data_IF_765234416133
#
_entry.id   IF_765234416133
#
_cell.length_a   1.000
_cell.length_b   1.000
_cell.length_c   1.000
_cell.angle_alpha   90.00
_cell.angle_beta   90.00
_cell.angle_gamma   90.00
#
_symmetry.space_group_name_H-M   'P 1'
#
loop_
_entity.id
_entity.type
_entity.pdbx_description
1 polymer ?
#
# COMPACT_ATOMS: atom_id res chain seq x y z
N UNK A 1 -25.08 19.34 7.16
CA UNK A 1 -25.00 18.06 7.83
C UNK A 1 -24.21 17.11 6.86
N UNK A 2 -23.09 16.69 6.45
CA UNK A 2 -22.45 15.40 5.55
C UNK A 2 -23.41 14.33 5.50
N UNK A 3 -24.31 14.18 4.04
CA UNK A 3 -25.11 12.75 3.78
C UNK A 3 -24.21 11.78 4.45
N UNK A 4 -24.67 11.09 4.90
CA UNK A 4 -24.06 9.32 5.14
C UNK A 4 -24.33 8.46 3.97
N UNK A 5 -23.18 7.82 3.94
CA UNK A 5 -23.15 6.86 3.33
C UNK A 5 -22.73 5.50 3.94
N UNK A 6 -22.89 4.76 2.98
CA UNK A 6 -22.73 3.01 3.84
C UNK A 6 -21.35 2.75 2.93
N UNK A 7 -19.81 2.28 3.56
CA UNK A 7 -18.79 1.86 3.40
C UNK A 7 -18.42 0.81 3.38
N UNK A 8 -18.01 0.14 2.53
CA UNK A 8 -17.39 -1.57 2.81
C UNK A 8 -16.30 -1.59 3.27
N UNK A 9 -16.11 -1.60 4.64
CA UNK A 9 -15.44 -1.84 5.60
C UNK A 9 -14.61 -3.00 6.04
N UNK A 10 -15.01 -3.99 5.73
CA UNK A 10 -14.23 -5.31 6.45
C UNK A 10 -15.36 -6.11 5.68
N UNK A 11 -14.29 -7.59 4.53
CA UNK A 11 -15.05 -8.12 3.49
C UNK A 11 -14.43 -9.62 4.12
N UNK A 12 -15.19 -10.99 4.01
CA UNK A 12 -14.81 -12.26 4.42
C UNK A 12 -15.31 -12.76 3.30
N UNK A 13 -14.79 -12.55 2.18
CA UNK A 13 -14.63 -13.30 0.99
C UNK A 13 -15.20 -15.13 1.07
N UNK A 14 -14.30 -15.54 1.92
CA UNK A 14 -14.68 -17.11 2.28
C UNK A 14 -16.20 -17.14 2.86
N UNK A 15 -16.55 -16.61 3.04
CA UNK A 15 -18.10 -16.58 4.04
C UNK A 15 -19.26 -15.90 3.42
N UNK A 16 -18.65 -14.81 2.22
CA UNK A 16 -19.31 -14.29 1.37
C UNK A 16 -20.48 -13.38 2.27
N UNK A 17 -19.50 -12.82 3.11
CA UNK A 17 -19.97 -11.47 4.28
C UNK A 17 -19.40 -9.98 4.08
N UNK A 18 -19.81 -9.28 4.18
CA UNK A 18 -19.40 -7.36 4.19
C UNK A 18 -19.59 -6.85 5.55
N UNK A 19 -18.69 -6.22 6.29
CA UNK A 19 -19.43 -5.34 6.85
C UNK A 19 -19.48 -3.99 6.62
N UNK A 20 -20.23 -3.75 7.01
CA UNK A 20 -20.96 -1.97 5.96
C UNK A 20 -20.88 -1.28 7.17
N UNK A 21 -20.09 0.09 7.17
CA UNK A 21 -19.77 1.11 8.19
C UNK A 21 -20.58 2.54 7.74
N UNK A 22 -21.74 2.80 8.47
CA UNK A 22 -22.43 4.19 7.99
C UNK A 22 -21.29 5.60 8.54
N UNK A 23 -21.38 6.24 7.27
CA UNK A 23 -20.28 7.39 7.81
C UNK A 23 -20.25 8.33 6.78
N UNK A 24 -19.58 9.39 6.38
CA UNK A 24 -19.82 10.35 5.82
C UNK A 24 -18.34 11.07 4.78
N UNK A 25 -18.24 11.28 3.68
CA UNK A 25 -17.21 11.41 3.25
C UNK A 25 -16.41 12.33 3.97
N UNK A 26 -16.67 13.86 4.94
CA UNK A 26 -15.60 14.18 5.75
C UNK A 26 -15.19 13.37 6.88
N UNK A 27 -15.76 12.62 7.06
CA UNK A 27 -15.07 11.20 8.58
C UNK A 27 -14.46 10.62 7.66
N UNK A 28 -14.98 9.95 6.64
CA UNK A 28 -13.36 9.07 5.38
C UNK A 28 -11.85 9.96 5.34
N UNK A 29 -12.39 11.25 4.93
CA UNK A 29 -11.46 12.30 4.81
C UNK A 29 -10.23 12.34 5.80
N UNK A 30 -10.96 12.45 6.91
CA UNK A 30 -10.49 13.60 8.19
C UNK A 30 -9.67 12.10 9.17
N UNK A 31 -10.04 10.96 8.96
CA UNK A 31 -9.04 9.68 9.31
C UNK A 31 -7.87 9.45 8.64
N UNK A 32 -7.07 9.33 9.02
CA UNK A 32 -5.44 8.73 8.67
C UNK A 32 -5.61 7.87 7.88
N UNK A 33 -6.49 6.57 8.82
CA UNK A 33 -6.54 5.21 8.16
C UNK A 33 -7.57 4.45 8.53
N UNK A 34 -8.61 3.76 7.54
CA UNK A 34 -9.88 3.26 7.28
C UNK A 34 -9.96 1.43 7.24
N UNK A 35 -8.76 1.63 8.73
CA UNK A 35 -8.57 0.05 8.55
C UNK A 35 -8.91 -0.51 9.84
N UNK A 36 -9.57 0.80 10.50
CA UNK A 36 -10.52 0.17 11.96
C UNK A 36 -9.60 0.68 13.22
N UNK A 37 -7.78 0.81 13.18
CA UNK A 37 -7.47 1.63 14.27
C UNK A 37 -7.97 3.04 15.01
N UNK A 38 -8.86 3.40 13.93
CA UNK A 38 -9.56 4.90 14.97
C UNK A 38 -11.56 4.53 14.20
N UNK A 39 -11.88 4.81 14.91
CA UNK A 39 -13.64 4.99 14.44
C UNK A 39 -13.95 6.30 13.19
N UNK A 40 -14.56 5.93 12.33
CA UNK A 40 -14.52 6.42 11.19
C UNK A 40 -16.60 6.66 10.95
N UNK A 41 -16.85 5.87 11.30
CA UNK A 41 -18.14 5.88 11.12
C UNK A 41 -19.63 6.08 12.71
N UNK A 42 -20.67 5.67 12.30
CA UNK A 42 -21.59 6.00 13.75
C UNK A 42 -21.98 4.55 14.12
N UNK A 43 -22.02 4.04 12.40
CA UNK A 43 -22.70 2.42 13.02
C UNK A 43 -22.16 1.56 12.29
N UNK A 44 -22.33 0.41 12.42
CA UNK A 44 -22.03 -0.81 11.30
C UNK A 44 -22.96 -1.87 11.19
N UNK A 45 -23.45 -2.87 10.33
CA UNK A 45 -23.67 -3.65 10.35
C UNK A 45 -23.45 -5.04 8.88
N UNK A 46 -23.44 -6.31 9.17
CA UNK A 46 -23.21 -6.97 8.56
C UNK A 46 -24.10 -7.80 7.29
N UNK A 47 -23.84 -7.68 6.16
CA UNK A 47 -24.87 -8.24 5.01
C UNK A 47 -24.04 -9.31 3.97
N UNK A 48 -24.78 -9.98 3.28
CA UNK A 48 -24.36 -10.89 2.45
C UNK A 48 -24.02 -10.30 1.63
N UNK A 49 -22.71 -10.45 0.58
CA UNK A 49 -22.24 -9.59 -0.69
C UNK A 49 -22.94 -10.03 -1.29
N UNK A 50 -23.74 -11.12 -1.93
CA UNK A 50 -24.75 -11.06 -2.80
C UNK A 50 -25.84 -10.14 -2.77
N UNK A 51 -25.93 -9.81 -1.52
CA UNK A 51 -27.40 -8.69 -1.26
C UNK A 51 -27.00 -7.22 -1.86
N UNK A 52 -26.40 -6.76 -2.20
CA UNK A 52 -25.56 -5.57 -2.92
C UNK A 52 -24.84 -5.75 -4.28
N UNK A 53 -25.83 -5.71 -5.48
CA UNK A 53 -25.38 -5.81 -6.27
C UNK A 53 -24.34 -4.69 -6.84
N UNK A 54 -23.00 -4.74 -7.33
CA UNK A 54 -21.83 -3.35 -7.26
C UNK A 54 -22.31 -2.37 -7.85
N UNK A 55 -21.88 -1.21 -7.86
CA UNK A 55 -22.41 0.06 -8.14
C UNK A 55 -22.07 0.44 -9.50
N UNK A 56 -22.08 1.26 -10.84
CA UNK A 56 -21.80 1.61 -11.35
C UNK A 56 -20.93 2.76 -10.91
N UNK A 57 -19.59 2.26 -10.73
CA UNK A 57 -18.64 3.41 -10.49
C UNK A 57 -17.05 3.51 -11.60
N UNK A 58 -16.67 4.58 -11.83
CA UNK A 58 -15.49 4.68 -12.17
C UNK A 58 -14.02 3.98 -11.36
N UNK A 59 -13.24 2.92 -12.04
CA UNK A 59 -12.43 2.31 -12.11
C UNK A 59 -11.21 3.50 -10.92
N UNK A 60 -11.02 3.30 -9.54
CA UNK A 60 -10.33 4.14 -8.79
C UNK A 60 -8.63 4.70 -9.66
N UNK A 61 -8.20 5.30 -9.42
CA UNK A 61 -6.55 5.64 -8.93
C UNK A 61 -5.96 4.99 -7.63
N UNK A 62 -4.94 3.99 -8.06
CA UNK A 62 -4.19 3.43 -6.89
C UNK A 62 -2.83 4.02 -6.66
N UNK A 63 -3.04 3.93 -5.25
CA UNK A 63 -0.83 4.40 -4.36
C UNK A 63 -0.89 3.04 -4.19
N UNK A 64 -0.18 2.06 -4.70
CA UNK A 64 0.90 0.83 -4.55
C UNK A 64 2.48 1.55 -4.11
N UNK A 65 2.27 0.35 -2.62
CA UNK A 65 3.50 1.21 -2.20
C UNK A 65 4.52 0.02 -1.65
N UNK A 66 5.76 0.83 -1.43
CA UNK A 66 7.07 -1.02 -0.25
C UNK A 66 6.59 0.23 1.31
N UNK A 67 6.78 -0.47 2.29
CA UNK A 67 5.95 0.31 3.51
C UNK A 67 7.17 1.32 3.80
N UNK A 68 6.97 1.99 4.23
CA UNK A 68 7.62 3.30 5.27
C UNK A 68 7.95 4.01 4.28
N UNK A 69 7.50 4.47 2.77
CA UNK A 69 8.37 5.41 1.47
C UNK A 69 7.52 6.74 1.60
N UNK A 70 6.71 7.24 2.75
CA UNK A 70 5.57 7.88 2.26
C UNK A 70 4.06 8.28 1.90
N UNK A 71 4.04 7.43 1.59
CA UNK A 71 2.67 6.74 0.83
C UNK A 71 1.53 7.68 1.26
N UNK A 72 1.26 7.98 3.08
CA UNK A 72 0.62 8.61 3.68
C UNK A 72 0.79 9.99 3.26
N UNK A 73 2.40 10.76 3.25
CA UNK A 73 2.22 11.92 2.87
C UNK A 73 1.56 12.52 1.24
N UNK A 74 1.87 11.16 0.29
CA UNK A 74 1.46 11.41 -0.99
C UNK A 74 0.03 11.29 -1.18
N UNK A 75 -0.63 10.57 -0.39
CA UNK A 75 -2.39 10.35 0.12
C UNK A 75 -2.41 11.73 0.38
N UNK A 76 -2.08 12.35 1.43
CA UNK A 76 -2.55 13.27 2.03
C UNK A 76 -2.64 14.37 0.63
N UNK A 77 -1.37 14.91 0.28
CA UNK A 77 -1.22 15.83 -0.75
C UNK A 77 -2.16 15.63 -2.05
N UNK A 78 -2.82 14.52 -2.18
CA UNK A 78 -3.63 14.41 -2.84
C UNK A 78 -5.08 14.66 -2.93
N UNK A 79 -5.24 14.23 -1.68
CA UNK A 79 -6.85 14.31 -1.15
C UNK A 79 -7.03 16.15 -1.30
N UNK A 80 -8.23 16.38 -2.28
CA UNK A 80 -8.78 17.67 -2.34
C UNK A 80 -9.77 17.81 -2.31
N UNK A 81 -10.82 18.66 -1.11
CA UNK A 81 -12.12 18.52 -0.88
C UNK A 81 -13.00 19.31 -2.73
N UNK A 82 -13.85 18.17 -2.84
CA UNK A 82 -14.00 19.14 -4.56
C UNK A 82 -13.52 18.91 -5.42
N UNK A 83 -12.40 17.43 -5.56
CA UNK A 83 -12.26 17.42 -6.71
C UNK A 83 -11.29 16.07 -6.54
N UNK A 84 -10.52 15.34 -5.39
CA UNK A 84 -10.15 14.24 -5.33
C UNK A 84 -10.68 13.74 -3.57
N UNK A 85 -11.53 12.26 -3.89
CA UNK A 85 -11.25 11.36 -2.28
C UNK A 85 -10.16 10.64 -2.31
N UNK A 86 -9.01 10.43 -1.44
CA UNK A 86 -8.03 9.81 -1.25
C UNK A 86 -8.33 8.95 0.15
N UNK A 87 -8.96 7.16 -0.52
CA UNK A 87 -8.75 6.25 0.77
C UNK A 87 -7.96 5.55 1.38
N UNK A 88 -7.71 5.94 3.11
CA UNK A 88 -6.94 5.78 3.22
C UNK A 88 -6.28 4.08 4.27
N UNK A 89 -6.08 2.85 3.66
CA UNK A 89 -5.48 2.05 3.59
C UNK A 89 -7.23 1.04 4.29
N UNK A 90 -8.08 0.97 2.93
CA UNK A 90 -9.13 0.93 3.45
C UNK A 90 -9.62 -1.05 4.05
N UNK A 91 -9.91 -1.53 4.95
CA UNK A 91 -8.94 -2.53 5.75
C UNK A 91 -9.99 -3.67 4.47
N UNK A 92 -10.82 -3.18 3.91
CA UNK A 92 -11.66 -4.54 2.98
C UNK A 92 -10.49 -5.11 2.13
N UNK A 93 -10.02 -4.48 1.53
CA UNK A 93 -8.89 -4.53 0.78
C UNK A 93 -7.58 -5.66 1.03
N UNK A 94 -7.45 -5.20 2.80
CA UNK A 94 -6.22 -5.81 3.42
C UNK A 94 -6.89 -7.45 3.96
N UNK A 95 -8.06 -7.40 4.15
CA UNK A 95 -8.99 -8.62 4.22
C UNK A 95 -8.92 -9.30 2.94
N UNK A 96 -9.32 -8.86 1.98
CA UNK A 96 -8.92 -9.62 0.48
C UNK A 96 -7.81 -10.39 0.48
N UNK A 97 -6.46 -9.35 0.15
CA UNK A 97 -4.80 -10.22 0.16
C UNK A 97 -4.79 -10.93 1.14
N UNK A 98 -5.27 -11.09 2.44
CA UNK A 98 -5.13 -12.23 3.65
C UNK A 98 -5.52 -13.49 2.77
N UNK A 99 -6.96 -13.16 2.69
CA UNK A 99 -7.81 -14.58 2.33
C UNK A 99 -7.74 -14.86 0.84
N UNK A 100 -6.82 -14.09 -0.07
CA UNK A 100 -6.24 -14.51 -1.52
C UNK A 100 -5.91 -15.83 -1.77
N UNK A 101 -4.12 -16.37 -0.87
CA UNK A 101 -4.43 -17.52 -0.78
C UNK A 101 -5.20 -18.58 -0.60
N UNK A 102 -6.42 -18.65 -0.44
CA UNK A 102 -7.30 -19.67 0.14
C UNK A 102 -8.54 -19.60 -0.72
N UNK A 103 -8.42 -18.54 -1.92
CA UNK A 103 -9.71 -18.44 -2.90
C UNK A 103 -8.88 -18.68 -4.12
N UNK A 104 -10.27 -19.72 -4.63
CA UNK A 104 -9.93 -19.44 -6.27
C UNK A 104 -9.92 -18.89 -6.64
N UNK A 105 -8.82 -18.53 -8.26
CA UNK A 105 -9.26 -17.32 -9.11
C UNK A 105 -10.32 -16.45 -9.34
N UNK A 106 -11.17 -17.68 -9.45
CA UNK A 106 -12.77 -17.04 -10.18
C UNK A 106 -13.28 -16.36 -8.86
N UNK A 107 -13.48 -16.76 -7.67
CA UNK A 107 -13.74 -16.19 -6.24
C UNK A 107 -13.49 -15.04 -6.34
N UNK A 108 -11.64 -15.07 -6.07
CA UNK A 108 -11.17 -13.75 -6.50
C UNK A 108 -11.22 -13.01 -7.32
N UNK A 109 -11.94 -12.90 -8.51
CA UNK A 109 -12.08 -11.56 -9.22
C UNK A 109 -13.67 -11.72 -9.23
N UNK A 110 -14.41 -12.36 -9.23
CA UNK A 110 -15.37 -12.03 -8.38
C UNK A 110 -15.67 -10.68 -7.25
N UNK A 111 -15.18 -11.05 -6.41
CA UNK A 111 -15.16 -10.46 -4.61
C UNK A 111 -13.82 -8.85 -5.37
N UNK A 112 -12.70 -9.46 -5.84
CA UNK A 112 -12.34 -8.03 -6.87
C UNK A 112 -13.67 -7.02 -7.19
N UNK A 113 -14.24 -7.36 -8.42
CA UNK A 113 -15.35 -6.78 -9.29
C UNK A 113 -15.79 -6.51 -8.39
N UNK A 114 -16.72 -6.71 -7.21
CA UNK A 114 -17.64 -6.35 -5.73
C UNK A 114 -17.25 -5.61 -5.29
N UNK A 115 -15.89 -5.61 -4.62
CA UNK A 115 -15.26 -4.67 -3.76
C UNK A 115 -14.96 -2.75 -4.66
N UNK A 116 -14.15 -3.33 -5.47
CA UNK A 116 -13.23 -2.27 -6.02
C UNK A 116 -14.89 -0.69 -6.45
N UNK A 117 -15.91 -1.25 -7.28
CA UNK A 117 -16.90 -0.19 -7.49
C UNK A 117 -17.69 0.27 -6.09
N UNK A 118 -17.58 -0.42 -5.31
CA UNK A 118 -18.15 -0.29 -4.24
C UNK A 118 -17.33 1.04 -3.07
N UNK A 119 -16.08 0.66 -3.27
CA UNK A 119 -14.80 1.46 -2.88
C UNK A 119 -14.96 2.54 -3.49
N UNK A 120 -14.83 2.57 -4.29
CA UNK A 120 -14.89 3.71 -5.89
C UNK A 120 -16.23 4.48 -5.74
N UNK A 121 -17.05 4.45 -5.42
CA UNK A 121 -18.42 4.72 -4.98
C UNK A 121 -18.73 5.79 -3.94
N UNK A 122 -17.54 5.47 -2.96
CA UNK A 122 -17.68 6.47 -1.85
C UNK A 122 -17.25 8.01 -2.14
N UNK A 123 -16.53 8.27 -3.65
CA UNK A 123 -16.70 9.58 -3.86
C UNK A 123 -17.43 10.16 -4.17
N UNK A 124 -17.89 11.58 -4.02
CA UNK A 124 -19.41 12.07 -4.63
C UNK A 124 -19.05 12.33 -6.25
N UNK A 125 -19.76 12.69 -6.29
CA UNK A 125 -20.30 12.96 -7.97
C UNK A 125 -19.40 14.56 -8.30
N UNK A 126 -18.42 13.85 -9.18
CA UNK A 126 -17.18 15.09 -9.72
C UNK A 126 -16.18 15.11 -8.96
N UNK A 127 -15.88 14.39 -7.96
CA UNK A 127 -14.67 14.20 -7.19
C UNK A 127 -13.88 12.81 -7.56
N UNK A 128 -12.61 12.45 -7.97
CA UNK A 128 -12.01 11.39 -8.82
C UNK A 128 -11.54 10.25 -6.95
N UNK A 129 -11.52 9.36 -7.19
CA UNK A 129 -11.53 8.13 -6.64
C UNK A 129 -9.97 7.34 -6.04
N UNK A 130 -9.20 8.24 -5.44
CA UNK A 130 -8.30 7.18 -5.55
C UNK A 130 -7.59 6.55 -4.21
N UNK A 131 -7.21 5.19 -4.33
CA UNK A 131 -7.02 4.06 -3.01
C UNK A 131 -5.79 4.25 -2.53
N UNK A 132 -4.99 4.56 -1.54
CA UNK A 132 -3.67 4.47 -1.16
C UNK A 132 -4.06 2.87 -0.01
N UNK A 133 -3.95 1.53 -0.43
CA UNK A 133 -4.12 0.45 0.01
C UNK A 133 -2.66 0.34 1.33
N UNK A 134 -3.27 -0.65 2.33
CA UNK A 134 -2.20 -1.01 2.54
C UNK A 134 -1.18 -1.64 1.81
N UNK A 135 0.11 -1.60 2.12
CA UNK A 135 0.87 -2.69 1.31
C UNK A 135 0.43 -4.14 1.29
N UNK A 136 -0.38 -4.54 2.42
CA UNK A 136 -0.86 -5.83 2.19
C UNK A 136 -1.02 -6.64 1.25
N UNK A 137 -1.77 -5.66 0.24
CA UNK A 137 -2.52 -5.70 -1.45
C UNK A 137 -1.45 -5.65 -2.48
N UNK A 138 -0.46 -6.01 -2.50
CA UNK A 138 0.82 -6.07 -3.16
C UNK A 138 0.71 -7.18 -3.99
N UNK A 139 0.62 -8.34 -3.42
CA UNK A 139 0.19 -9.97 -4.17
C UNK A 139 -1.13 -9.83 -5.18
N UNK A 140 -2.29 -8.74 -4.51
CA UNK A 140 -3.09 -8.70 -5.86
C UNK A 140 -3.04 -7.56 -6.97
N UNK A 141 -1.83 -6.98 -6.87
CA UNK A 141 -1.76 -5.45 -8.03
C UNK A 141 -2.07 -6.00 -9.31
N UNK A 142 -1.21 -6.99 -9.70
CA UNK A 142 -1.06 -7.63 -10.87
C UNK A 142 -2.63 -8.17 -10.84
N UNK A 143 -3.38 -8.66 -10.68
CA UNK A 143 -4.77 -9.06 -10.73
C UNK A 143 -6.09 -8.21 -11.06
N UNK A 144 -5.26 -6.92 -9.60
CA UNK A 144 -6.44 -5.47 -9.86
C UNK A 144 -6.13 -5.15 -11.50
N UNK A 145 -4.49 -4.89 -11.99
CA UNK A 145 -4.70 -4.15 -13.19
C UNK A 145 -5.26 -5.44 -14.28
N UNK A 146 -4.94 -6.38 -14.35
CA UNK A 146 -5.03 -7.47 -15.53
C UNK A 146 -6.86 -7.54 -15.20
N UNK A 147 -7.37 -7.38 -14.21
CA UNK A 147 -8.75 -7.52 -14.23
C UNK A 147 -9.57 -5.78 -14.44
N UNK A 148 -8.65 -4.87 -15.24
CA UNK A 148 -9.31 -3.88 -15.03
C UNK A 148 -9.92 -3.21 -14.28
N UNK A 149 -9.37 -3.76 -13.19
CA UNK A 149 -10.13 -3.01 -11.49
C UNK A 149 -9.28 -1.41 -11.37
N UNK A 150 -8.22 -1.58 -11.80
CA UNK A 150 -7.45 -0.58 -11.95
C UNK A 150 -6.62 -0.15 -13.22
N UNK A 151 -7.03 1.22 -13.45
CA UNK A 151 -6.54 1.53 -14.96
C UNK A 151 -5.43 2.42 -14.58
N UNK A 152 -5.18 3.35 -13.38
CA UNK A 152 -3.77 3.69 -13.13
C UNK A 152 -3.68 3.86 -11.76
N UNK A 153 -2.16 4.20 -12.07
CA UNK A 153 -1.28 3.36 -10.53
C UNK A 153 0.16 4.29 -10.68
N UNK A 154 0.41 4.90 -8.88
CA UNK A 154 1.57 5.19 -8.72
C UNK A 154 2.17 3.91 -7.97
N UNK A 155 3.41 3.63 -8.18
CA UNK A 155 4.17 2.68 -7.59
C UNK A 155 5.31 3.16 -6.67
N UNK A 156 5.00 3.51 -5.58
CA UNK A 156 6.42 4.53 -4.75
C UNK A 156 7.18 3.48 -3.94
N UNK A 157 8.37 3.72 -4.29
CA UNK A 157 9.38 2.77 -3.96
C UNK A 157 10.21 3.32 -3.28
N UNK A 158 11.68 2.50 -2.64
CA UNK A 158 12.59 2.57 -1.88
C UNK A 158 13.78 2.34 -2.58
N UNK A 159 14.73 2.85 -2.15
CA UNK A 159 15.87 2.10 -2.59
C UNK A 159 16.33 1.16 -1.44
N UNK A 160 16.91 -0.08 -1.61
CA UNK A 160 16.24 -1.21 -0.91
C UNK A 160 17.44 -1.34 0.54
N UNK A 161 18.40 -0.58 0.46
CA UNK A 161 19.50 -0.31 1.76
C UNK A 161 18.54 0.85 2.52
N UNK A 162 17.56 1.61 2.45
CA UNK A 162 16.92 2.65 3.38
C UNK A 162 15.93 1.90 3.00
N UNK A 163 15.31 1.18 2.54
CA UNK A 163 13.96 0.38 3.34
C UNK A 163 14.51 -0.59 4.33
N UNK A 164 15.78 -1.35 4.34
CA UNK A 164 16.20 -2.12 5.54
C UNK A 164 16.43 -0.92 6.64
N UNK A 165 16.92 -0.17 6.33
CA UNK A 165 16.74 1.12 7.57
C UNK A 165 15.46 1.80 8.29
N UNK A 166 14.53 2.09 7.56
CA UNK A 166 13.46 1.80 7.56
C UNK A 166 12.58 1.18 8.50
N UNK A 167 12.86 -0.57 8.02
CA UNK A 167 12.21 -1.09 8.77
C UNK A 167 12.84 -1.82 9.91
N UNK A 168 14.33 -1.63 10.18
CA UNK A 168 14.63 -1.85 11.53
C UNK A 168 15.01 -0.77 12.57
N UNK A 169 14.34 0.36 11.57
CA UNK A 169 14.72 1.59 13.18
C UNK A 169 12.85 1.71 13.38
N UNK A 170 11.81 0.64 13.11
CA UNK A 170 10.48 1.20 13.11
C UNK A 170 10.61 -0.26 14.63
N UNK A 171 11.80 -1.11 14.89
CA UNK A 171 11.56 -1.84 15.78
C UNK A 171 11.00 -3.45 16.23
N UNK A 172 11.04 -3.33 16.79
CA UNK A 172 10.33 -5.25 16.85
C UNK A 172 9.14 -5.14 15.62
N UNK A 173 8.12 -4.34 15.96
CA UNK A 173 6.33 -4.12 15.46
C UNK A 173 6.77 -3.99 13.72
N UNK A 174 7.27 -3.09 13.61
CA UNK A 174 8.00 -3.11 12.51
C UNK A 174 8.29 -4.09 11.47
N UNK A 175 9.57 -5.02 12.04
CA UNK A 175 10.12 -6.05 11.63
C UNK A 175 8.98 -7.05 11.39
N UNK A 176 7.84 -7.14 12.69
CA UNK A 176 7.19 -8.53 12.73
C UNK A 176 6.06 -8.34 11.60
N UNK A 177 5.36 -7.11 11.32
CA UNK A 177 5.06 -7.02 10.52
C UNK A 177 5.25 -7.34 9.02
N UNK A 178 6.65 -6.59 8.59
CA UNK A 178 7.16 -7.06 7.00
C UNK A 178 7.53 -8.72 7.19
N UNK A 179 7.93 -9.63 8.19
CA UNK A 179 8.32 -10.56 7.91
C UNK A 179 6.77 -11.49 7.91
N UNK A 180 5.88 -11.16 8.20
CA UNK A 180 4.32 -11.58 7.68
C UNK A 180 4.12 -11.32 6.26
N UNK A 181 4.16 -10.19 6.27
CA UNK A 181 4.39 -9.66 4.71
C UNK A 181 4.54 -10.73 3.68
N UNK A 182 6.51 -10.86 4.23
CA UNK A 182 6.79 -11.85 3.47
C UNK A 182 6.54 -12.82 2.92
N UNK A 183 6.14 -13.65 3.68
CA UNK A 183 5.45 -14.44 3.87
C UNK A 183 4.44 -14.70 2.92
N UNK A 184 3.29 -13.59 3.22
CA UNK A 184 2.23 -13.76 2.50
C UNK A 184 2.52 -13.35 0.84
N UNK A 185 3.58 -12.34 0.73
CA UNK A 185 3.71 -12.63 -0.80
C UNK A 185 4.20 -12.90 -1.62
N UNK A 186 5.20 -13.85 -0.80
CA UNK A 186 6.13 -15.19 -1.32
C UNK A 186 4.98 -16.26 -2.14
N UNK A 187 3.51 -16.06 -1.64
CA UNK A 187 2.59 -16.99 -2.44
C UNK A 187 2.30 -16.03 -3.98
N UNK A 188 1.92 -14.87 -4.38
CA UNK A 188 2.46 -14.51 -5.26
C UNK A 188 3.25 -13.89 -5.99
N UNK A 189 4.65 -14.83 -5.41
CA UNK A 189 5.42 -14.75 -6.39
C UNK A 189 6.27 -16.22 -6.74
N UNK A 190 6.43 -16.22 -8.12
CA UNK A 190 7.16 -17.73 -8.57
C UNK A 190 8.44 -17.99 -7.73
N UNK A 191 8.68 -19.04 -6.96
CA UNK A 191 9.54 -19.83 -6.23
C UNK A 191 10.03 -18.85 -4.90
N UNK A 192 8.52 -18.10 -4.44
CA UNK A 192 8.90 -17.01 -3.34
C UNK A 192 9.03 -17.72 -2.22
N UNK A 193 8.53 -18.88 -1.73
CA UNK A 193 8.27 -19.82 -0.43
C UNK A 193 9.37 -20.52 -0.52
N UNK A 194 10.01 -20.75 -1.71
CA UNK A 194 11.61 -21.69 -1.74
C UNK A 194 12.70 -20.92 -1.26
N UNK A 195 12.52 -19.46 -1.90
CA UNK A 195 13.48 -18.08 -1.31
C UNK A 195 13.21 -17.63 0.03
N UNK A 196 11.85 -17.93 0.62
CA UNK A 196 11.76 -17.68 1.95
C UNK A 196 12.28 -18.51 2.93
N UNK A 197 12.08 -19.71 2.50
CA UNK A 197 13.14 -20.80 3.48
C UNK A 197 14.39 -21.07 3.47
N UNK A 198 15.06 -20.71 1.59
CA UNK A 198 16.27 -20.27 1.95
C UNK A 198 17.07 -18.96 2.81
N UNK A 199 15.94 -18.24 2.68
CA UNK A 199 16.85 -16.93 3.69
C UNK A 199 16.44 -17.51 5.21
N UNK A 200 15.68 -18.27 5.65
CA UNK A 200 15.61 -19.05 7.26
C UNK A 200 16.87 -19.69 7.26
N UNK A 201 17.15 -20.45 6.37
CA UNK A 201 17.86 -21.72 7.01
C UNK A 201 19.49 -20.87 6.49
N UNK A 202 19.91 -20.01 6.28
CA UNK A 202 20.81 -19.15 5.98
C UNK A 202 21.21 -18.21 7.09
N UNK A 203 21.17 -18.19 8.17
CA UNK A 203 21.47 -17.64 9.35
C UNK A 203 20.59 -17.78 10.61
N UNK A 204 21.61 -17.99 11.10
CA UNK A 204 20.81 -18.78 13.01
C UNK A 204 20.89 -17.53 13.84
N UNK A 205 21.31 -15.99 13.50
CA UNK A 205 20.84 -14.73 14.03
C UNK A 205 19.96 -14.33 13.87
N UNK A 206 18.46 -14.37 14.77
CA UNK A 206 17.34 -13.78 14.21
C UNK A 206 17.36 -12.55 13.53
N UNK A 207 18.38 -11.40 13.69
CA UNK A 207 18.77 -10.21 13.09
C UNK A 207 18.78 -10.72 11.56
N UNK A 208 20.09 -11.29 11.01
CA UNK A 208 20.26 -11.69 9.73
C UNK A 208 19.03 -12.56 9.20
N UNK A 209 18.37 -13.38 10.05
CA UNK A 209 17.49 -13.75 9.01
C UNK A 209 16.24 -12.96 8.75
N UNK A 210 16.22 -11.78 9.65
CA UNK A 210 15.24 -11.11 9.66
C UNK A 210 15.22 -9.89 8.16
N UNK A 211 16.75 -9.58 7.97
CA UNK A 211 17.53 -8.80 7.12
C UNK A 211 17.35 -9.63 5.89
N UNK A 212 17.41 -10.69 5.86
CA UNK A 212 17.32 -11.44 4.30
C UNK A 212 15.79 -11.65 4.17
N UNK A 213 14.77 -11.97 5.38
CA UNK A 213 13.83 -11.58 5.04
C UNK A 213 13.00 -10.15 4.46
N UNK A 214 13.36 -9.36 5.19
CA UNK A 214 13.44 -7.49 4.75
C UNK A 214 13.62 -7.20 3.08
N UNK A 215 14.84 -8.16 2.85
CA UNK A 215 15.35 -7.86 1.38
C UNK A 215 14.42 -8.53 0.39
N UNK A 216 14.15 -9.74 0.58
CA UNK A 216 13.28 -10.58 -0.28
C UNK A 216 11.93 -9.77 -0.18
N UNK A 217 11.47 -8.72 0.48
CA UNK A 217 9.64 -8.26 0.66
C UNK A 217 10.09 -7.27 0.07
N UNK A 218 10.87 -6.83 -0.18
CA UNK A 218 11.37 -5.55 -0.71
C UNK A 218 11.53 -6.39 -2.71
N UNK A 219 12.05 -7.00 -2.46
CA UNK A 219 12.15 -7.16 -4.08
C UNK A 219 10.81 -8.11 -4.46
N UNK A 220 9.74 -8.39 -3.40
CA UNK A 220 8.87 -9.61 -4.06
C UNK A 220 7.64 -8.22 -3.92
N UNK A 221 7.75 -6.98 -3.65
CA UNK A 221 6.83 -5.96 -3.77
C UNK A 221 7.11 -5.31 -5.03
N UNK A 222 8.30 -4.94 -5.57
CA UNK A 222 8.93 -4.93 -6.74
C UNK A 222 8.88 -5.74 -8.09
N UNK A 223 8.63 -7.09 -7.76
CA UNK A 223 8.37 -7.68 -9.04
C UNK A 223 6.91 -7.54 -9.39
N UNK A 224 5.72 -7.81 -8.06
CA UNK A 224 4.26 -7.30 -8.24
C UNK A 224 4.02 -6.54 -8.75
N UNK A 225 5.11 -5.14 -8.82
CA UNK A 225 4.93 -3.74 -9.26
C UNK A 225 5.50 -4.09 -10.79
N UNK A 226 6.32 -4.37 -11.04
CA UNK A 226 6.56 -5.07 -12.55
C UNK A 226 5.47 -5.83 -13.38
N UNK A 227 5.36 -6.47 -12.77
CA UNK A 227 3.86 -7.47 -13.15
C UNK A 227 2.75 -6.81 -13.26
N UNK A 228 2.37 -6.02 -12.16
CA UNK A 228 1.43 -4.66 -12.47
C UNK A 228 1.00 -3.44 -13.66
N UNK A 229 2.19 -3.10 -13.75
CA UNK A 229 2.41 -2.15 -14.63
C UNK A 229 2.39 -2.63 -16.17
N UNK A 230 2.89 -3.77 -16.25
CA UNK A 230 2.82 -4.70 -17.66
C UNK A 230 1.48 -4.65 -18.18
N UNK A 231 0.74 -4.42 -17.28
CA UNK A 231 -1.17 -4.78 -17.56
C UNK A 231 -1.89 -3.67 -17.54
N UNK A 232 -1.33 -2.62 -17.38
CA UNK A 232 -1.61 -1.09 -17.34
C UNK A 232 -1.37 -0.38 -18.79
N UNK A 233 -1.87 0.11 -19.44
CA UNK A 233 -1.83 0.79 -20.67
C UNK A 233 -0.44 1.93 -20.37
N UNK A 234 -0.08 2.59 -21.66
CA UNK A 234 1.39 3.44 -21.18
C UNK A 234 0.94 4.13 -21.17
N UNK A 235 1.39 4.95 -20.35
CA UNK A 235 1.36 6.38 -19.71
C UNK A 235 0.37 6.40 -18.59
N UNK A 236 -0.07 4.91 -17.70
CA UNK A 236 -0.91 4.87 -17.10
C UNK A 236 -0.68 4.33 -15.58
N UNK A 237 1.47 4.58 -15.57
CA UNK A 237 1.89 3.82 -14.37
C UNK A 237 2.92 5.20 -14.32
N UNK A 238 2.92 5.11 -12.92
CA UNK A 238 4.33 5.77 -12.41
C UNK A 238 5.27 5.59 -11.44
N UNK A 239 6.48 5.33 -11.56
CA UNK A 239 7.24 5.20 -10.50
C UNK A 239 7.65 6.28 -9.50
N UNK A 240 8.01 6.53 -8.67
CA UNK A 240 8.71 7.52 -7.45
C UNK A 240 9.33 6.57 -6.35
N UNK A 241 10.39 7.02 -6.34
CA UNK A 241 11.05 6.45 -4.92
C UNK A 241 11.07 7.54 -4.12
N UNK A 242 10.75 7.05 -2.75
CA UNK A 242 10.74 7.71 -1.64
C UNK A 242 12.05 8.99 -1.80
N UNK A 243 12.96 8.67 -1.95
CA UNK A 243 14.01 10.07 -1.92
C UNK A 243 13.38 11.13 -3.34
N UNK A 244 13.02 10.59 -3.97
CA UNK A 244 12.22 12.09 -5.19
C UNK A 244 11.13 12.85 -4.32
N UNK A 245 10.25 11.80 -3.44
CA UNK A 245 8.92 12.22 -2.95
C UNK A 245 9.39 13.11 -1.65
N UNK A 246 10.63 12.62 -1.22
CA UNK A 246 11.00 13.40 0.44
C UNK A 246 12.29 14.99 -0.35
N UNK A 247 12.58 15.49 -1.47
CA UNK A 247 13.26 16.32 -1.83
C UNK A 247 12.24 17.02 -2.63
N UNK A 248 11.03 17.02 -3.29
CA UNK A 248 10.12 17.58 -3.67
C UNK A 248 8.67 16.90 -3.55
N UNK A 249 7.95 16.91 -2.90
CA UNK A 249 6.89 16.24 -2.15
C UNK A 249 6.19 17.01 -3.45
N UNK A 250 6.45 18.47 -3.69
CA UNK A 250 5.00 18.72 -4.59
C UNK A 250 5.08 18.51 -5.98
N UNK A 251 6.23 18.45 -6.28
CA UNK A 251 6.62 17.49 -7.81
C UNK A 251 6.09 16.39 -7.99
N UNK A 252 6.65 15.81 -7.01
CA UNK A 252 6.06 14.62 -7.67
C UNK A 252 4.82 14.39 -6.77
N UNK A 253 4.32 14.94 -6.29
CA UNK A 253 2.37 14.63 -6.12
C UNK A 253 1.56 15.62 -7.81
N UNK A 254 2.67 16.35 -7.76
CA UNK A 254 1.61 16.86 -9.50
C UNK A 254 2.02 16.13 -10.56
N UNK A 255 3.18 15.52 -10.96
CA UNK A 255 3.56 13.90 -11.48
C UNK A 255 1.79 12.65 -11.36
N UNK A 256 2.41 12.73 -10.09
CA UNK A 256 1.27 11.73 -9.52
C UNK A 256 -0.06 11.55 -9.74
N UNK A 257 -0.73 13.12 -10.06
CA UNK A 257 -1.90 13.29 -9.73
C UNK A 257 -1.96 13.39 -11.91
N UNK A 258 -1.07 14.03 -12.51
CA UNK A 258 -1.12 14.36 -13.82
C UNK A 258 -1.57 12.35 -14.23
N UNK A 259 -0.51 11.33 -13.81
CA UNK A 259 -0.67 9.73 -14.12
C UNK A 259 -1.63 9.21 -13.93
N UNK A 260 -2.30 9.79 -12.52
CA UNK A 260 -3.58 9.01 -12.17
C UNK A 260 -4.83 10.05 -12.94
N UNK A 261 -4.87 11.23 -13.71
CA UNK A 261 -5.82 12.33 -14.27
C UNK A 261 -6.63 12.82 -13.55
N UNK A 262 -6.25 13.55 -12.74
CA UNK A 262 -6.85 14.00 -11.39
C UNK A 262 -7.25 15.77 -11.88
N UNK A 263 -8.36 15.96 -11.45
CA UNK A 263 -8.97 17.35 -11.75
C UNK A 263 -8.19 18.23 -10.88
N UNK A 264 -7.54 19.48 -11.82
CA UNK A 264 -7.02 20.30 -10.47
C UNK A 264 -5.85 20.17 -10.54
N UNK A 265 -4.95 21.38 -9.62
CA UNK A 265 -3.56 21.15 -9.89
C UNK A 265 -3.36 21.30 -8.30
N UNK A 266 -1.97 20.41 -7.75
CA UNK A 266 -1.75 20.29 -6.75
C UNK A 266 -0.91 21.39 -6.00
N UNK A 267 -2.39 22.41 -4.93
CA UNK A 267 -1.35 23.19 -4.35
C UNK A 267 -0.67 23.24 -3.01
N UNK A 268 0.35 24.19 -3.18
CA UNK A 268 0.66 24.16 -1.40
C UNK A 268 0.16 24.38 -0.02
N UNK A 269 -1.31 24.14 -0.08
CA UNK A 269 -2.06 24.40 0.65
C UNK A 269 -2.50 23.37 1.75
N UNK A 270 -1.46 23.40 2.45
CA UNK A 270 -1.61 22.58 3.24
C UNK A 270 -2.17 23.63 4.45
N UNK A 271 -3.42 22.96 4.87
CA UNK A 271 -4.04 23.53 6.23
C UNK A 271 -3.27 22.56 7.66
N UNK A 272 -1.82 23.66 7.77
CA UNK A 272 -1.31 22.59 8.58
C UNK A 272 -1.45 22.92 10.29
N UNK A 273 -2.65 23.73 9.87
CA UNK A 273 -3.04 24.02 11.57
C UNK A 273 -4.12 23.05 12.13
N UNK A 274 -4.70 22.30 11.40
CA UNK A 274 -5.50 21.54 11.51
C UNK A 274 -5.02 20.12 12.19
N UNK A 275 -4.09 19.31 11.48
CA UNK A 275 -2.78 18.45 11.57
C UNK A 275 -1.71 18.73 12.43
N UNK A 276 -1.73 19.42 13.16
CA UNK A 276 -0.18 19.97 14.24
C UNK A 276 0.36 18.77 14.90
N UNK A 277 -1.34 17.80 15.64
CA UNK A 277 -0.79 16.60 16.31
C UNK A 277 0.11 15.24 15.65
N UNK A 278 -0.02 15.11 14.29
CA UNK A 278 1.09 14.49 13.15
C UNK A 278 2.04 15.22 12.99
N UNK A 279 1.97 16.40 13.02
CA UNK A 279 3.17 17.47 12.72
C UNK A 279 4.81 17.43 13.67
N UNK A 280 4.21 16.63 14.65
CA UNK A 280 5.03 16.44 15.42
C UNK A 280 6.07 15.38 15.74
N UNK A 281 5.35 14.46 14.41
CA UNK A 281 6.19 13.19 14.24
C UNK A 281 7.22 13.71 12.43
N UNK A 282 7.09 14.72 11.89
CA UNK A 282 8.24 15.11 11.90
C UNK A 282 9.17 15.91 12.63
N UNK A 283 9.64 14.55 12.98
CA UNK A 283 10.83 14.70 13.70
C UNK A 283 12.08 15.44 12.36
N UNK A 284 12.59 16.63 13.35
CA UNK A 284 13.24 17.11 11.96
C UNK A 284 14.26 16.36 11.33
N UNK A 285 14.49 16.34 9.79
CA UNK A 285 15.07 15.68 8.96
C UNK A 285 16.27 15.42 9.61
N UNK A 286 17.36 15.98 10.61
CA UNK A 286 18.00 15.69 11.45
C UNK A 286 17.74 14.59 12.40
N UNK A 287 16.52 14.61 13.16
CA UNK A 287 16.52 13.39 13.90
C UNK A 287 16.09 12.23 13.63
N UNK A 288 15.68 12.40 12.07
CA UNK A 288 15.50 10.86 11.14
C UNK A 288 17.02 10.62 10.78
N UNK A 289 17.79 11.41 10.20
CA UNK A 289 18.88 11.30 9.68
C UNK A 289 20.25 10.76 10.81
N UNK A 290 19.60 11.52 12.35
CA UNK A 290 20.58 10.73 13.22
C UNK A 290 19.93 9.14 13.60
N UNK A 291 18.55 9.05 13.27
CA UNK A 291 18.23 7.51 13.93
C UNK A 291 18.61 6.46 12.34
N UNK A 292 18.59 7.11 11.28
CA UNK A 292 19.26 6.54 10.43
C UNK A 292 20.53 5.95 10.37
N UNK A 293 21.58 6.96 10.40
CA UNK A 293 23.03 6.60 11.30
C UNK A 293 22.96 5.93 12.28
N UNK A 294 22.47 5.76 13.30
CA UNK A 294 22.69 5.16 14.49
C UNK A 294 22.52 3.39 14.02
N UNK A 295 21.41 3.12 13.56
CA UNK A 295 20.76 1.92 12.67
C UNK A 295 21.61 1.30 11.96
N UNK A 296 22.28 1.90 10.98
CA UNK A 296 23.26 1.89 10.04
C UNK A 296 24.36 1.58 10.62
N UNK A 297 24.98 2.12 12.21
CA UNK A 297 26.15 1.74 12.59
C UNK A 297 26.01 0.12 13.75
N UNK A 298 24.65 0.09 13.84
CA UNK A 298 24.75 -1.21 14.89
C UNK A 298 24.07 -2.28 13.64
N UNK A 299 24.13 -2.36 12.53
CA UNK A 299 22.79 -3.10 11.20
C UNK A 299 23.49 -3.21 9.90
N UNK A 300 24.61 -1.62 9.65
CA UNK A 300 25.33 -1.81 8.69
C UNK A 300 25.65 -3.47 7.90
N UNK A 301 26.51 -3.85 8.52
CA UNK A 301 27.14 -5.26 8.18
C UNK A 301 26.00 -6.71 8.01
N UNK A 302 25.02 -6.62 8.76
CA UNK A 302 23.85 -7.69 8.42
C UNK A 302 23.39 -6.84 6.98
N UNK A 303 22.82 -5.54 6.84
CA UNK A 303 22.85 -5.26 5.68
C UNK A 303 23.27 -5.58 4.36
N UNK A 304 24.75 -5.29 4.45
CA UNK A 304 25.30 -5.79 3.47
C UNK A 304 25.36 -7.40 3.23
N UNK A 305 25.10 -8.21 4.20
CA UNK A 305 25.41 -9.31 4.24
C UNK A 305 23.63 -9.88 2.98
N UNK A 306 23.01 -9.39 3.64
CA UNK A 306 21.56 -9.63 3.26
C UNK A 306 21.30 -9.30 1.91
N UNK A 307 21.70 -8.07 1.38
CA UNK A 307 22.11 -7.71 0.05
C UNK A 307 22.99 -8.40 -0.75
N UNK A 308 24.44 -8.54 -0.49
CA UNK A 308 25.26 -9.29 -1.08
C UNK A 308 24.55 -11.25 -1.38
N UNK A 309 23.73 -11.68 -0.54
CA UNK A 309 22.87 -12.69 -0.72
C UNK A 309 22.03 -12.56 -1.56
N UNK A 310 21.16 -11.83 -1.28
CA UNK A 310 20.24 -11.36 -2.62
C UNK A 310 20.87 -11.53 -4.15
N UNK A 311 21.58 -10.22 -4.52
CA UNK A 311 22.18 -10.10 -5.57
C UNK A 311 22.62 -11.66 -6.53
N UNK A 312 23.45 -12.40 -5.53
CA UNK A 312 23.69 -13.43 -5.56
C UNK A 312 23.24 -14.39 -6.29
N UNK A 313 21.41 -14.78 -5.64
CA UNK A 313 20.57 -15.43 -5.98
C UNK A 313 20.00 -14.72 -7.18
N UNK A 314 19.89 -13.42 -7.65
CA UNK A 314 19.32 -12.88 -8.53
C UNK A 314 20.21 -13.62 -9.89
N UNK A 315 21.66 -13.52 -9.94
CA UNK A 315 22.52 -13.69 -10.96
C UNK A 315 22.31 -14.98 -11.42
N UNK A 316 22.25 -15.43 -10.42
CA UNK A 316 22.46 -17.49 -10.33
C UNK A 316 20.77 -17.73 -11.25
N UNK A 317 20.17 -17.14 -11.27
CA UNK A 317 18.63 -17.38 -11.94
C UNK A 317 18.87 -16.89 -13.10
N UNK A 318 19.23 -15.92 -13.87
CA UNK A 318 19.47 -15.42 -15.11
C UNK A 318 21.09 -16.00 -15.79
N UNK A 319 21.77 -17.10 -15.19
CA UNK A 319 22.15 -17.41 -15.64
C UNK A 319 22.11 -19.30 -16.54
N UNK A 320 20.63 -19.36 -15.67
CA UNK A 320 20.06 -20.54 -16.12
C UNK A 320 18.94 -20.51 -17.39
#
# INVERSE_FOLDING_TARGET
MSATLDFPHRVDALRGDVQWASTSVAQLRAATFLDGRETFWSGSRVEALAERPAPEAQSPGMIFHVGFCGSTLLARLLDRSGSVLVLKEPQALADLASQAPQLGEARLAEVLGWAMPHLAAAAPAGEACVIKPSNWINGLAPALAGGGHVRRAIFLTMAPRAYLRAVFRGGRDRLAHCLRLAELLAHSVAGGGELVRAAIARADDPLDRSALLVVLLHRFQLDLFDRAETRLADGCALRIDHAELAADPLEATRRAAAVLDLPGEPTADFDAARHSKDMAQVSSADAEESANREIEHHHGARFDMALAWFESRITAAASR
#
